data_IF_364210325512
#
_entry.id   IF_364210325512
#
_cell.length_a   1.000
_cell.length_b   1.000
_cell.length_c   1.000
_cell.angle_alpha   90.00
_cell.angle_beta   90.00
_cell.angle_gamma   90.00
#
_symmetry.space_group_name_H-M   'P 1'
#
loop_
_entity.id
_entity.type
_entity.pdbx_description
1 polymer ?
#
# COMPACT_ATOMS: atom_id res chain seq x y z
N UNK A 1 -14.33 -1.84 -38.62
CA UNK A 1 -14.63 -3.10 -38.42
C UNK A 1 -13.82 -3.56 -37.81
N UNK A 2 -13.37 -3.39 -36.47
CA UNK A 2 -12.10 -4.40 -36.14
C UNK A 2 -12.52 -5.83 -35.76
N UNK A 3 -11.33 -6.66 -36.33
CA UNK A 3 -11.61 -7.94 -36.49
C UNK A 3 -11.54 -8.77 -34.95
N UNK A 4 -12.24 -9.65 -35.27
CA UNK A 4 -12.47 -10.52 -33.73
C UNK A 4 -10.94 -10.57 -32.89
N UNK A 5 -9.74 -10.78 -33.98
CA UNK A 5 -8.57 -11.36 -33.50
C UNK A 5 -7.79 -9.57 -33.05
N UNK A 6 -8.22 -8.41 -33.46
CA UNK A 6 -7.65 -7.45 -33.02
C UNK A 6 -8.27 -6.81 -31.75
N UNK A 7 -9.51 -7.30 -31.52
CA UNK A 7 -10.13 -7.37 -30.11
C UNK A 7 -10.46 -8.45 -29.01
N UNK A 8 -9.68 -9.84 -29.90
CA UNK A 8 -8.95 -10.39 -28.37
C UNK A 8 -7.42 -10.18 -28.07
N UNK A 9 -6.39 -9.15 -29.23
CA UNK A 9 -4.75 -8.65 -28.89
C UNK A 9 -5.28 -7.27 -28.23
N UNK A 10 -6.23 -6.26 -27.95
CA UNK A 10 -6.39 -5.33 -27.51
C UNK A 10 -6.90 -5.92 -26.00
N UNK A 11 -7.62 -7.07 -25.86
CA UNK A 11 -8.03 -7.47 -24.54
C UNK A 11 -6.48 -8.25 -23.76
N UNK A 12 -5.71 -8.55 -24.47
CA UNK A 12 -4.60 -9.19 -23.94
C UNK A 12 -3.57 -8.18 -23.41
N UNK A 13 -3.36 -6.90 -24.34
CA UNK A 13 -2.86 -5.88 -23.92
C UNK A 13 -3.23 -5.20 -22.43
N UNK A 14 -4.98 -4.63 -22.46
CA UNK A 14 -5.43 -4.49 -21.60
C UNK A 14 -4.95 -5.29 -20.18
N UNK A 15 -5.21 -6.54 -19.85
CA UNK A 15 -4.93 -7.50 -19.37
C UNK A 15 -3.45 -7.52 -18.37
N UNK A 16 -2.35 -7.10 -19.87
CA UNK A 16 -0.81 -7.31 -19.31
C UNK A 16 -0.95 -6.19 -18.82
N UNK A 17 -1.21 -4.85 -19.10
CA UNK A 17 -1.30 -3.73 -18.55
C UNK A 17 -1.75 -3.46 -17.18
N UNK A 18 -2.28 -4.45 -17.08
CA UNK A 18 -3.43 -4.23 -15.61
C UNK A 18 -2.36 -5.39 -14.54
N UNK A 19 -1.97 -6.50 -15.49
CA UNK A 19 -1.01 -7.13 -14.56
C UNK A 19 0.19 -6.46 -14.04
N UNK A 20 0.96 -5.93 -15.24
CA UNK A 20 2.15 -5.20 -14.77
C UNK A 20 1.93 -4.03 -14.13
N UNK A 21 1.06 -2.84 -14.24
CA UNK A 21 0.73 -2.02 -13.48
C UNK A 21 0.55 -2.86 -11.45
N UNK A 22 0.32 -3.79 -11.00
CA UNK A 22 -0.10 -4.39 -9.93
C UNK A 22 1.15 -5.14 -9.85
N UNK A 23 2.05 -5.50 -10.10
CA UNK A 23 3.28 -5.72 -9.86
C UNK A 23 4.03 -4.44 -9.71
N UNK A 24 4.24 -3.33 -10.77
CA UNK A 24 4.81 -2.30 -10.60
C UNK A 24 3.87 -1.12 -8.95
N UNK A 25 3.15 -1.67 -9.35
CA UNK A 25 2.52 -0.56 -8.09
C UNK A 25 2.53 -1.97 -6.23
N UNK A 26 2.63 -3.37 -6.45
CA UNK A 26 3.11 -3.59 -5.47
C UNK A 26 4.26 -3.71 -4.75
N UNK A 27 5.30 -3.76 -5.44
CA UNK A 27 6.45 -3.43 -4.63
C UNK A 27 6.40 -2.07 -3.99
N UNK A 28 6.04 -0.63 -4.19
CA UNK A 28 5.65 0.63 -3.84
C UNK A 28 4.81 0.18 -2.46
N UNK A 29 3.85 -0.87 -2.52
CA UNK A 29 3.02 -1.42 -1.87
C UNK A 29 3.83 -2.22 -0.50
N UNK A 30 4.62 -3.18 -0.96
CA UNK A 30 4.93 -3.70 0.55
C UNK A 30 6.23 -2.66 0.91
N UNK A 31 6.81 -1.67 0.42
CA UNK A 31 7.64 -0.92 1.06
C UNK A 31 7.22 -0.15 1.94
N UNK A 32 6.37 0.65 1.06
CA UNK A 32 5.01 1.80 2.00
C UNK A 32 4.95 0.52 3.43
N UNK A 33 4.24 -0.46 3.39
CA UNK A 33 3.52 -1.39 4.65
C UNK A 33 5.19 -1.39 5.42
N UNK A 34 6.10 -1.96 4.73
CA UNK A 34 7.77 -2.08 5.73
C UNK A 34 7.79 -0.80 6.66
N UNK A 35 7.74 0.43 5.92
CA UNK A 35 8.05 1.76 6.32
C UNK A 35 7.36 2.18 7.40
N UNK A 36 5.86 2.13 6.96
CA UNK A 36 5.18 2.38 8.41
C UNK A 36 4.59 1.35 9.61
N UNK A 37 5.26 0.33 9.05
CA UNK A 37 5.59 -1.12 10.57
C UNK A 37 6.42 -0.84 10.88
N UNK A 38 7.51 -0.40 10.70
CA UNK A 38 9.09 0.11 11.06
C UNK A 38 8.62 1.64 11.79
N UNK A 39 7.77 2.76 11.52
CA UNK A 39 7.59 3.39 11.94
C UNK A 39 6.70 3.56 13.27
N UNK A 40 5.96 2.43 13.31
CA UNK A 40 4.93 1.99 14.39
C UNK A 40 5.53 1.24 15.47
N UNK A 41 6.90 0.41 15.00
CA UNK A 41 7.70 -0.03 16.21
C UNK A 41 8.59 0.94 17.10
N UNK A 42 9.32 2.07 16.09
CA UNK A 42 10.52 2.69 16.16
C UNK A 42 9.40 3.85 17.41
N UNK A 43 7.92 3.98 17.34
CA UNK A 43 7.30 4.90 17.90
C UNK A 43 8.02 4.90 19.56
N UNK A 44 9.12 5.02 20.48
CA UNK A 44 8.93 5.14 21.60
C UNK A 44 7.98 6.16 22.29
N UNK A 45 7.40 5.72 23.65
CA UNK A 45 6.88 6.69 24.33
C UNK A 45 7.89 7.55 24.68
N UNK A 46 8.09 8.67 24.74
CA UNK A 46 8.75 9.89 25.74
C UNK A 46 8.66 10.04 27.48
N UNK A 47 9.64 9.47 27.81
CA UNK A 47 9.57 9.58 29.42
C UNK A 47 8.69 10.78 29.88
N UNK A 48 7.99 10.59 30.21
CA UNK A 48 7.24 12.09 31.13
C UNK A 48 5.63 12.32 30.15
N UNK A 49 6.18 11.65 28.68
CA UNK A 49 4.91 12.54 27.60
C UNK A 49 3.22 11.76 28.24
N UNK A 50 2.21 12.30 28.00
CA UNK A 50 1.23 11.58 28.05
C UNK A 50 0.58 10.37 27.40
N UNK A 51 0.22 9.49 28.03
CA UNK A 51 0.29 7.99 27.11
C UNK A 51 -0.82 8.17 26.38
N UNK A 52 -2.18 8.90 26.75
CA UNK A 52 -3.14 9.16 25.57
C UNK A 52 -2.90 9.80 24.21
N UNK A 53 -2.21 10.93 23.99
CA UNK A 53 -1.29 11.25 23.25
C UNK A 53 -0.71 10.38 22.80
N UNK A 54 0.11 9.09 23.29
CA UNK A 54 0.99 8.41 22.54
C UNK A 54 0.12 6.99 22.04
N UNK A 55 -0.84 7.21 22.50
CA UNK A 55 -1.78 5.89 22.22
C UNK A 55 -2.16 6.39 20.79
N UNK A 56 -2.50 7.31 20.71
CA UNK A 56 -3.78 7.99 19.47
C UNK A 56 -2.89 8.41 18.70
N UNK A 57 -1.49 8.63 18.35
CA UNK A 57 -0.59 8.20 18.10
C UNK A 57 -0.44 6.91 17.31
N UNK A 58 -0.15 6.36 17.82
CA UNK A 58 -0.27 4.50 17.47
C UNK A 58 -1.31 3.86 17.02
N UNK A 59 -2.75 4.53 17.45
CA UNK A 59 -3.70 3.80 16.93
C UNK A 59 -4.18 4.54 14.90
N UNK A 60 -3.05 5.72 15.04
CA UNK A 60 -3.24 6.35 13.35
C UNK A 60 -2.37 5.68 12.62
N UNK A 61 -1.42 5.21 13.24
CA UNK A 61 -0.34 4.25 12.61
C UNK A 61 -1.12 3.20 11.87
N UNK A 62 -1.47 2.51 13.45
CA UNK A 62 -2.49 0.96 13.25
C UNK A 62 -3.31 1.42 11.85
N UNK A 63 -4.43 2.18 11.76
CA UNK A 63 -5.19 2.54 11.38
C UNK A 63 -5.01 2.44 9.60
N UNK A 64 -3.68 3.82 9.31
CA UNK A 64 -3.10 3.20 7.88
C UNK A 64 -2.31 2.22 7.46
N UNK A 65 -1.98 1.39 8.37
CA UNK A 65 -1.37 -0.25 8.64
C UNK A 65 -2.53 -0.74 7.59
N UNK A 66 -3.98 -0.66 8.11
CA UNK A 66 -5.09 -1.77 7.69
C UNK A 66 -5.86 -1.42 6.50
N UNK A 67 -5.48 0.17 6.38
CA UNK A 67 -6.22 0.67 5.13
C UNK A 67 -5.66 0.18 3.49
N UNK A 68 -3.94 0.05 3.44
CA UNK A 68 -2.58 -0.25 3.12
C UNK A 68 -2.79 -1.99 2.24
#
# INVERSE_FOLDING_TARGET
MSNEIQKQYERYEDVFLIMHRKELYAVPEWHIRYAMTKAFFDMIMIKGSSVREHGVMMLSLAEKLKDL
#
